data_IF_887566665294
#
_entry.id   IF_887566665294
#
_cell.length_a   1.000
_cell.length_b   1.000
_cell.length_c   1.000
_cell.angle_alpha   90.00
_cell.angle_beta   90.00
_cell.angle_gamma   90.00
#
_symmetry.space_group_name_H-M   'P 1'
#
loop_
_entity.id
_entity.type
_entity.pdbx_description
1 polymer ?
#
# COMPACT_ATOMS: atom_id res chain seq x y z
N UNK A 1 -64.45 -29.86 -19.45
CA UNK A 1 -64.14 -28.93 -18.72
C UNK A 1 -62.24 -28.94 -17.95
N UNK A 2 -62.16 -30.15 -18.32
CA UNK A 2 -60.38 -30.13 -17.37
C UNK A 2 -59.49 -29.91 -18.34
N UNK A 3 -59.71 -30.69 -19.91
CA UNK A 3 -58.03 -29.97 -20.91
C UNK A 3 -58.33 -28.32 -20.59
N UNK A 4 -59.38 -27.35 -20.76
CA UNK A 4 -58.83 -26.04 -20.61
C UNK A 4 -58.23 -25.44 -19.34
N UNK A 5 -58.25 -26.10 -18.10
CA UNK A 5 -57.64 -26.06 -16.99
C UNK A 5 -56.07 -26.03 -16.85
N UNK A 6 -55.33 -27.02 -17.89
CA UNK A 6 -54.28 -27.65 -17.95
C UNK A 6 -53.27 -26.21 -18.89
N UNK A 7 -54.08 -25.68 -19.74
CA UNK A 7 -53.72 -25.08 -20.32
C UNK A 7 -53.37 -23.20 -19.91
N UNK A 8 -53.86 -23.04 -18.88
CA UNK A 8 -53.63 -22.08 -18.27
C UNK A 8 -52.85 -22.01 -17.11
N UNK A 9 -52.55 -23.07 -16.40
CA UNK A 9 -51.45 -23.69 -15.41
C UNK A 9 -50.28 -23.33 -16.30
N UNK A 10 -50.20 -23.60 -17.84
CA UNK A 10 -48.72 -23.35 -18.40
C UNK A 10 -48.36 -22.46 -18.95
N UNK A 11 -49.50 -21.31 -19.04
CA UNK A 11 -49.05 -19.89 -19.35
C UNK A 11 -48.37 -19.00 -18.09
N UNK A 12 -49.17 -19.40 -16.83
CA UNK A 12 -48.54 -18.79 -15.95
C UNK A 12 -47.22 -19.28 -15.23
N UNK A 13 -46.95 -20.74 -15.67
CA UNK A 13 -45.67 -20.81 -15.13
C UNK A 13 -44.30 -20.18 -15.90
N UNK A 14 -44.74 -19.94 -17.15
CA UNK A 14 -43.91 -19.69 -18.42
C UNK A 14 -43.23 -17.68 -18.16
N UNK A 15 -44.81 -17.51 -17.46
CA UNK A 15 -44.79 -15.94 -17.49
C UNK A 15 -43.63 -15.65 -15.99
N UNK A 16 -43.44 -16.52 -15.22
CA UNK A 16 -42.49 -16.32 -14.27
C UNK A 16 -41.06 -16.75 -14.53
N UNK A 17 -40.97 -17.56 -15.62
CA UNK A 17 -39.41 -17.82 -16.05
C UNK A 17 -38.92 -16.25 -16.58
N UNK A 18 -39.37 -15.03 -17.10
CA UNK A 18 -39.10 -14.19 -17.97
C UNK A 18 -38.56 -12.54 -16.90
N UNK A 19 -38.99 -12.92 -15.45
CA UNK A 19 -38.54 -11.96 -14.71
C UNK A 19 -37.14 -12.00 -14.16
N UNK A 20 -36.30 -13.18 -14.46
CA UNK A 20 -35.28 -13.10 -14.23
C UNK A 20 -33.99 -12.81 -14.44
N UNK A 21 -33.83 -11.82 -15.46
CA UNK A 21 -33.05 -11.29 -16.45
C UNK A 21 -32.82 -10.11 -16.50
N UNK A 22 -33.53 -8.82 -15.65
CA UNK A 22 -33.09 -7.91 -15.59
C UNK A 22 -32.41 -7.57 -14.14
N UNK A 23 -31.01 -8.31 -14.13
CA UNK A 23 -29.80 -8.14 -13.65
C UNK A 23 -28.99 -7.54 -14.45
N UNK A 24 -29.74 -6.10 -14.35
CA UNK A 24 -28.62 -5.54 -14.82
C UNK A 24 -27.37 -5.67 -14.52
N UNK A 25 -26.87 -6.15 -14.83
CA UNK A 25 -25.27 -6.75 -14.45
C UNK A 25 -24.53 -5.29 -14.42
N UNK A 26 -24.65 -4.32 -13.73
CA UNK A 26 -23.80 -3.39 -13.07
C UNK A 26 -22.47 -4.33 -12.94
N UNK A 27 -21.55 -3.91 -14.00
CA UNK A 27 -20.35 -4.23 -13.57
C UNK A 27 -19.47 -3.19 -12.92
N UNK A 28 -20.37 -3.43 -11.46
CA UNK A 28 -18.97 -2.53 -10.47
C UNK A 28 -17.82 -2.72 -11.13
N UNK A 29 -17.11 -2.01 -11.19
CA UNK A 29 -15.33 -2.34 -11.58
C UNK A 29 -15.13 -2.50 -10.11
N UNK A 30 -14.44 -3.94 -10.20
CA UNK A 30 -13.88 -4.77 -8.79
C UNK A 30 -12.58 -3.86 -8.17
N UNK A 31 -13.67 -3.20 -7.26
CA UNK A 31 -11.97 -2.29 -6.53
C UNK A 31 -11.53 -3.46 -5.76
N UNK A 32 -10.28 -3.02 -5.60
CA UNK A 32 -9.18 -4.04 -4.95
C UNK A 32 -8.60 -3.01 -4.29
N UNK A 33 -8.55 -3.48 -2.74
CA UNK A 33 -8.23 -2.77 -1.69
C UNK A 33 -6.48 -3.22 -1.36
N UNK A 34 -5.87 -2.52 -1.40
CA UNK A 34 -4.31 -2.69 -0.94
C UNK A 34 -3.79 -1.45 -0.12
N UNK A 35 -3.64 -2.30 1.39
CA UNK A 35 -3.49 -1.73 2.66
C UNK A 35 -1.83 -1.52 2.30
N UNK A 36 -1.32 -0.13 2.56
CA UNK A 36 0.20 0.45 2.19
C UNK A 36 0.73 0.62 3.82
N UNK A 37 1.82 0.18 4.06
CA UNK A 37 2.32 0.92 5.64
C UNK A 37 3.32 2.41 5.00
N UNK A 38 3.94 3.21 5.38
CA UNK A 38 4.92 4.70 4.79
C UNK A 38 4.87 5.48 6.15
N UNK A 39 6.14 5.78 6.14
CA UNK A 39 6.51 7.24 6.73
C UNK A 39 5.40 7.89 6.23
N UNK A 40 5.37 9.07 7.61
CA UNK A 40 4.48 10.31 7.55
C UNK A 40 4.87 11.07 5.94
N UNK A 41 6.30 11.40 6.17
CA UNK A 41 6.64 13.01 4.67
C UNK A 41 8.45 11.79 4.19
N UNK A 42 8.31 11.55 2.64
CA UNK A 42 7.45 12.07 1.71
C UNK A 42 6.63 10.61 0.92
N UNK A 43 6.93 9.97 1.95
CA UNK A 43 6.09 8.41 1.51
C UNK A 43 4.54 8.22 1.38
N UNK A 44 3.67 8.60 2.66
CA UNK A 44 2.33 8.74 2.59
C UNK A 44 1.77 10.13 1.56
N UNK A 45 2.65 11.05 1.38
CA UNK A 45 2.03 12.19 0.79
C UNK A 45 2.25 11.40 -0.80
N UNK A 46 3.04 10.78 -1.11
CA UNK A 46 2.74 10.19 -2.67
C UNK A 46 1.75 9.19 -2.46
N UNK A 47 1.76 8.92 -2.03
CA UNK A 47 0.80 7.21 -1.83
C UNK A 47 -0.49 8.82 -2.33
N UNK A 48 -0.99 9.31 -1.15
CA UNK A 48 -2.15 9.98 -1.28
C UNK A 48 -2.17 11.21 -2.41
N UNK A 49 -1.35 11.38 -2.94
CA UNK A 49 -0.97 12.37 -4.49
C UNK A 49 -1.27 11.31 -5.77
N UNK A 50 -0.96 9.96 -5.71
CA UNK A 50 -1.53 9.34 -6.83
C UNK A 50 -2.53 7.97 -6.14
N UNK A 51 -3.25 8.23 -5.14
CA UNK A 51 -4.82 7.95 -4.95
C UNK A 51 -5.90 7.95 -5.84
N UNK A 52 -5.88 9.06 -5.82
CA UNK A 52 -6.85 9.46 -6.92
C UNK A 52 -7.01 8.41 -8.01
N UNK A 53 -6.27 8.48 -8.72
CA UNK A 53 -5.68 7.98 -9.80
C UNK A 53 -6.03 6.41 -10.02
N UNK A 54 -5.23 6.16 -8.94
CA UNK A 54 -5.40 4.78 -8.60
C UNK A 54 -6.96 4.05 -8.34
N UNK A 55 -7.50 5.02 -7.51
CA UNK A 55 -9.23 4.89 -7.67
C UNK A 55 -9.64 4.59 -9.03
N UNK A 56 -9.58 5.32 -9.99
CA UNK A 56 -10.10 5.61 -11.44
C UNK A 56 -9.56 3.61 -11.99
N UNK A 57 -8.85 3.54 -11.61
CA UNK A 57 -7.93 2.21 -12.35
C UNK A 57 -8.81 1.23 -11.50
N UNK A 58 -9.62 0.90 -10.60
CA UNK A 58 -9.99 0.19 -9.62
C UNK A 58 -9.09 -0.40 -8.31
N UNK A 59 -8.18 0.73 -7.71
CA UNK A 59 -7.64 0.05 -6.82
C UNK A 59 -7.30 1.47 -5.52
N UNK A 60 -8.15 0.79 -4.57
CA UNK A 60 -8.35 1.69 -3.37
C UNK A 60 -7.48 1.74 -2.80
N UNK A 61 -6.14 2.44 -2.35
CA UNK A 61 -5.21 2.59 -1.14
C UNK A 61 -5.99 2.75 0.31
N UNK A 62 -5.61 1.79 1.13
CA UNK A 62 -5.51 2.34 2.52
C UNK A 62 -4.31 2.26 3.01
N UNK A 63 -3.89 3.60 3.56
CA UNK A 63 -2.70 3.60 3.93
C UNK A 63 -2.76 4.17 5.25
N UNK A 64 -1.89 3.50 5.85
CA UNK A 64 -1.40 3.24 7.29
C UNK A 64 0.03 4.04 7.78
N UNK A 65 0.43 5.46 8.26
CA UNK A 65 1.28 6.14 8.25
C UNK A 65 2.07 5.27 9.99
N UNK A 66 3.48 5.15 9.94
CA UNK A 66 4.13 4.89 10.78
C UNK A 66 5.19 5.63 11.23
N UNK A 67 5.79 5.81 12.49
CA UNK A 67 6.45 7.17 12.89
C UNK A 67 8.02 6.30 13.45
N UNK A 68 8.08 5.06 12.95
CA UNK A 68 9.26 4.32 13.14
C UNK A 68 9.59 3.69 11.77
N UNK A 69 10.95 2.55 11.89
CA UNK A 69 11.20 1.51 10.93
C UNK A 69 10.95 0.15 10.74
N UNK A 70 11.06 -0.35 12.54
CA UNK A 70 10.76 -1.75 12.66
C UNK A 70 9.25 -1.86 13.14
N UNK A 71 8.25 -1.26 12.88
CA UNK A 71 7.17 -2.16 12.52
C UNK A 71 6.41 -2.14 11.21
N UNK A 72 7.07 -1.42 9.98
CA UNK A 72 6.54 -1.43 8.54
C UNK A 72 6.37 -3.28 8.10
N UNK A 73 8.10 -3.55 8.79
CA UNK A 73 8.24 -4.79 8.22
C UNK A 73 7.48 -5.87 8.52
N UNK A 74 7.11 -5.23 9.84
CA UNK A 74 6.20 -6.26 11.13
C UNK A 74 5.35 -7.07 10.63
N UNK A 75 4.60 -5.42 10.12
CA UNK A 75 2.88 -5.49 9.91
C UNK A 75 3.02 -6.35 8.46
N UNK A 76 4.14 -6.14 7.85
CA UNK A 76 3.93 -6.68 6.70
C UNK A 76 3.84 -7.96 6.17
N UNK A 77 5.28 -8.54 7.49
CA UNK A 77 5.44 -10.31 7.64
C UNK A 77 4.35 -11.23 7.84
N UNK A 78 3.46 -10.12 9.25
CA UNK A 78 2.22 -10.61 10.04
C UNK A 78 0.79 -10.84 8.42
N UNK A 79 1.06 -10.32 7.88
CA UNK A 79 -0.07 -10.14 6.94
C UNK A 79 -1.31 -9.56 7.08
N UNK A 80 -0.81 -7.68 7.54
CA UNK A 80 -1.44 -7.11 8.15
C UNK A 80 -1.63 -5.84 6.84
N UNK A 81 -0.31 -5.84 6.48
CA UNK A 81 -0.09 -4.86 5.45
C UNK A 81 0.15 -5.66 4.01
N UNK A 82 -0.06 -4.93 2.85
CA UNK A 82 0.01 -5.68 1.34
C UNK A 82 1.20 -5.36 0.88
N UNK A 83 1.83 -4.44 1.48
CA UNK A 83 3.06 -3.77 0.80
C UNK A 83 3.49 -2.33 1.53
N UNK A 84 4.59 -2.27 1.63
CA UNK A 84 4.97 -0.80 2.85
C UNK A 84 6.04 0.08 2.00
N UNK A 85 6.43 1.60 2.11
CA UNK A 85 6.86 2.20 1.59
C UNK A 85 7.69 3.26 2.39
N UNK A 86 8.73 2.97 2.89
CA UNK A 86 9.39 3.78 3.73
C UNK A 86 11.15 3.66 3.65
N UNK A 87 11.60 2.14 2.92
CA UNK A 87 12.88 1.93 2.90
C UNK A 87 13.80 1.57 1.71
N UNK A 88 15.06 1.71 2.27
CA UNK A 88 16.08 1.24 1.08
C UNK A 88 16.08 -0.19 0.65
N UNK A 89 17.25 -0.25 0.03
CA UNK A 89 17.22 -1.91 -0.31
C UNK A 89 18.39 -2.60 1.09
N UNK A 90 19.24 -1.76 0.91
CA UNK A 90 20.37 -2.23 2.49
C UNK A 90 19.49 -2.64 3.58
N UNK A 91 18.65 -1.78 3.84
CA UNK A 91 17.68 -1.68 5.15
C UNK A 91 16.91 -3.28 5.01
N UNK A 92 16.13 -3.66 3.83
CA UNK A 92 15.25 -4.18 3.25
C UNK A 92 16.41 -5.51 3.85
N UNK A 93 17.67 -5.72 3.38
CA UNK A 93 17.76 -6.98 3.21
C UNK A 93 19.01 -7.65 4.98
N UNK A 94 19.23 -6.21 5.51
CA UNK A 94 19.34 -6.47 6.66
C UNK A 94 18.39 -6.92 7.77
N UNK A 95 16.89 -6.20 7.57
CA UNK A 95 15.59 -6.75 8.11
C UNK A 95 15.50 -8.36 8.21
N UNK A 96 15.58 -8.82 6.60
CA UNK A 96 15.44 -10.16 6.47
C UNK A 96 16.45 -11.14 7.17
N UNK A 97 17.53 -10.82 7.13
CA UNK A 97 18.81 -11.61 7.68
C UNK A 97 18.54 -11.45 9.44
N UNK A 98 18.39 -10.19 9.97
CA UNK A 98 17.78 -10.41 11.19
C UNK A 98 16.86 -11.18 11.85
N UNK A 99 16.00 -11.17 11.00
CA UNK A 99 14.33 -11.28 10.99
C UNK A 99 14.13 -13.01 10.59
N UNK A 100 14.52 -13.91 9.89
CA UNK A 100 14.78 -14.56 9.15
C UNK A 100 13.21 -14.53 7.50
N UNK A 101 13.20 -13.13 7.47
CA UNK A 101 12.07 -13.01 6.82
C UNK A 101 12.26 -12.76 4.97
N UNK A 102 11.44 -13.10 4.80
CA UNK A 102 11.26 -13.41 3.29
C UNK A 102 10.79 -12.11 2.09
N UNK A 103 10.68 -10.76 2.88
CA UNK A 103 10.12 -9.75 2.14
C UNK A 103 11.31 -9.26 0.88
N UNK A 104 10.57 -8.96 -0.32
CA UNK A 104 11.34 -8.52 -1.24
C UNK A 104 10.91 -7.01 -1.89
N UNK A 105 11.65 -6.48 -2.55
CA UNK A 105 11.29 -5.33 -3.15
C UNK A 105 10.87 -5.43 -4.54
N UNK A 106 9.99 -4.89 -4.82
CA UNK A 106 8.59 -4.43 -6.04
C UNK A 106 8.74 -3.78 -6.53
N UNK A 107 9.73 -2.90 -6.57
CA UNK A 107 10.34 -1.87 -7.34
C UNK A 107 11.05 0.01 -6.94
N UNK A 108 11.63 -0.07 -7.62
CA UNK A 108 12.17 1.37 -6.65
C UNK A 108 11.77 2.69 -7.26
N UNK A 109 11.26 3.30 -6.42
CA UNK A 109 10.33 4.63 -6.43
C UNK A 109 10.95 5.93 -6.44
N UNK A 110 12.06 6.02 -5.28
CA UNK A 110 12.77 7.15 -5.55
C UNK A 110 13.97 7.69 -4.28
N UNK A 111 14.81 8.65 -4.60
CA UNK A 111 16.01 8.66 -3.67
C UNK A 111 15.57 9.83 -2.88
N UNK A 112 16.37 9.50 -1.65
CA UNK A 112 16.34 10.82 -0.46
C UNK A 112 18.07 10.62 -0.34
N UNK A 113 18.28 11.92 -1.08
CA UNK A 113 20.30 12.12 -0.57
C UNK A 113 20.35 12.40 0.63
N UNK A 114 21.08 11.98 1.40
CA UNK A 114 21.62 12.25 2.64
C UNK A 114 22.55 13.55 2.78
N UNK A 115 22.35 14.42 3.98
CA UNK A 115 23.57 14.93 3.84
C UNK A 115 23.54 15.69 5.12
N UNK A 116 24.20 16.26 5.13
CA UNK A 116 25.47 16.89 6.91
C UNK A 116 24.63 18.54 6.54
N UNK A 117 23.57 18.61 8.14
CA UNK A 117 23.35 19.36 8.46
C UNK A 117 23.77 20.24 9.76
N UNK A 118 24.44 21.93 10.25
CA UNK A 118 24.82 22.50 11.09
C UNK A 118 23.69 23.31 11.52
N UNK A 119 23.43 23.64 13.06
CA UNK A 119 23.24 24.80 13.25
C UNK A 119 24.01 25.75 13.81
N UNK A 120 25.64 25.30 14.07
CA UNK A 120 26.75 26.20 14.46
C UNK A 120 27.43 26.21 13.27
N UNK A 121 27.73 25.77 12.82
CA UNK A 121 28.80 26.47 11.40
C UNK A 121 28.26 26.34 10.08
N UNK A 122 28.30 26.98 9.01
CA UNK A 122 27.76 27.38 7.65
C UNK A 122 29.10 26.67 6.55
N UNK A 123 29.93 26.16 6.79
CA UNK A 123 30.76 25.56 6.28
C UNK A 123 31.92 24.09 6.71
N UNK A 124 32.06 23.34 6.38
CA UNK A 124 32.66 22.19 6.69
C UNK A 124 34.33 22.86 7.55
N UNK A 125 34.65 23.31 6.69
CA UNK A 125 35.97 23.83 6.74
C UNK A 125 36.39 24.60 8.14
N UNK A 126 34.75 25.25 8.52
CA UNK A 126 34.90 25.88 10.22
C UNK A 126 34.02 24.95 11.19
N UNK A 127 34.58 23.48 11.11
CA UNK A 127 34.27 22.96 12.08
C UNK A 127 35.88 22.74 12.72
N UNK A 128 35.97 22.67 14.50
CA UNK A 128 36.61 22.77 15.14
C UNK A 128 37.45 21.43 15.27
N UNK A 129 39.02 20.88 15.35
CA UNK A 129 39.10 20.19 16.10
C UNK A 129 38.85 19.86 17.09
N UNK A 130 38.18 18.12 17.13
CA UNK A 130 37.00 17.87 18.30
C UNK A 130 35.68 17.49 18.36
N UNK A 131 35.15 18.27 17.20
CA UNK A 131 33.85 18.34 17.43
C UNK A 131 33.44 17.22 17.24
N UNK A 132 31.81 17.31 18.04
CA UNK A 132 31.23 15.39 17.43
C UNK A 132 30.15 16.09 16.86
N UNK A 133 29.68 14.88 15.84
CA UNK A 133 28.68 14.58 14.47
C UNK A 133 28.17 13.58 15.05
N UNK A 134 26.65 13.79 14.87
CA UNK A 134 25.89 12.81 15.31
C UNK A 134 25.03 12.24 13.97
N UNK A 135 25.20 11.01 14.21
CA UNK A 135 25.11 10.12 12.71
C UNK A 135 23.65 9.47 13.24
N UNK A 136 23.19 8.51 11.96
CA UNK A 136 21.93 7.88 12.24
C UNK A 136 22.86 6.44 12.95
N UNK A 137 21.65 5.95 13.63
CA UNK A 137 22.29 4.78 14.81
C UNK A 137 21.69 3.78 13.61
N UNK A 138 21.39 3.64 12.07
CA UNK A 138 20.83 2.45 11.36
C UNK A 138 21.61 2.71 10.42
N UNK A 139 22.38 1.05 10.89
CA UNK A 139 23.64 0.37 10.09
C UNK A 139 23.13 0.53 8.34
N UNK A 140 22.14 0.25 8.03
CA UNK A 140 22.46 0.44 6.50
C UNK A 140 22.37 1.81 6.14
N UNK A 141 22.10 3.08 6.92
CA UNK A 141 22.05 4.91 5.99
C UNK A 141 23.68 4.57 5.66
N UNK A 142 24.79 4.22 5.77
CA UNK A 142 25.73 4.18 5.96
C UNK A 142 26.73 3.24 4.88
#
# INVERSE_FOLDING_TARGET
MKKKLLSLFAVVFTAFLLVGCSSSSNSSKKMTTLKIGASAVPHAQILRHVAPQLKKEGVNLKITTFQDYTMPNKALANGELDANYFQHIPFLKLWNKQNHGTLVNAGGVHLEPIAVFSKKVKKLQDLKKGATIIVSSNVPDY
#
